data_IF_324865899321
#
_entry.id   IF_324865899321
#
_cell.length_a   1.000
_cell.length_b   1.000
_cell.length_c   1.000
_cell.angle_alpha   90.00
_cell.angle_beta   90.00
_cell.angle_gamma   90.00
#
_symmetry.space_group_name_H-M   'P 1'
#
loop_
_entity.id
_entity.type
_entity.pdbx_description
1 polymer ?
#
# COMPACT_ATOMS: atom_id res chain seq x y z
N UNK A 1 27.08 -52.62 -10.08
CA UNK A 1 26.04 -51.19 -9.50
C UNK A 1 24.98 -52.14 -8.64
N UNK A 2 25.25 -52.81 -7.24
CA UNK A 2 24.19 -53.07 -6.70
C UNK A 2 22.92 -52.72 -6.43
N UNK A 3 22.01 -53.12 -6.52
CA UNK A 3 20.57 -52.83 -6.17
C UNK A 3 20.37 -51.60 -4.99
N UNK A 4 21.43 -52.05 -3.66
CA UNK A 4 21.19 -51.24 -2.61
C UNK A 4 21.94 -49.86 -3.67
N UNK A 5 22.57 -49.75 -3.58
CA UNK A 5 23.56 -48.40 -4.36
C UNK A 5 22.70 -48.03 -5.57
N UNK A 6 21.83 -47.96 -6.16
CA UNK A 6 20.41 -47.61 -6.96
C UNK A 6 19.77 -47.16 -6.05
N UNK A 7 19.50 -47.75 -4.81
CA UNK A 7 18.36 -47.71 -3.81
C UNK A 7 19.16 -46.43 -3.47
N UNK A 8 20.27 -46.00 -2.69
CA UNK A 8 20.16 -44.93 -2.01
C UNK A 8 20.22 -44.18 -3.01
N UNK A 9 20.76 -43.91 -4.09
CA UNK A 9 21.22 -42.70 -4.93
C UNK A 9 19.40 -41.79 -5.57
N UNK A 10 18.70 -42.73 -5.32
CA UNK A 10 17.66 -42.14 -5.36
C UNK A 10 16.53 -41.41 -4.53
N UNK A 11 16.88 -42.12 -3.36
CA UNK A 11 16.51 -41.52 -2.03
C UNK A 11 17.11 -40.43 -2.24
N UNK A 12 18.42 -40.15 -2.04
CA UNK A 12 19.45 -38.91 -1.96
C UNK A 12 18.96 -37.99 -2.90
N UNK A 13 18.54 -38.17 -4.26
CA UNK A 13 18.08 -37.35 -4.92
C UNK A 13 16.74 -36.66 -4.71
N UNK A 14 16.00 -37.57 -4.32
CA UNK A 14 14.24 -37.91 -4.16
C UNK A 14 14.10 -36.27 -2.71
N UNK A 15 15.30 -36.42 -2.04
CA UNK A 15 15.88 -35.71 -0.78
C UNK A 15 16.09 -34.19 -1.11
N UNK A 16 17.16 -34.32 -1.99
CA UNK A 16 17.96 -32.83 -2.17
C UNK A 16 17.19 -32.60 -3.31
N UNK A 17 15.95 -32.73 -4.18
CA UNK A 17 15.30 -31.99 -4.77
C UNK A 17 14.11 -31.80 -4.47
N UNK A 18 13.43 -33.17 -4.14
CA UNK A 18 11.83 -32.80 -3.26
C UNK A 18 11.92 -31.95 -2.44
N UNK A 19 12.67 -31.66 -1.44
CA UNK A 19 12.49 -30.74 -0.48
C UNK A 19 12.98 -29.52 -0.87
N UNK A 20 13.49 -28.76 -1.61
CA UNK A 20 13.23 -27.57 -2.13
C UNK A 20 12.31 -27.19 -2.64
N UNK A 21 11.39 -28.09 -3.26
CA UNK A 21 10.82 -28.40 -4.34
C UNK A 21 9.16 -28.23 -3.45
N UNK A 22 9.28 -29.00 -2.48
CA UNK A 22 7.93 -28.94 -1.42
C UNK A 22 7.36 -27.66 -0.77
N UNK A 23 9.35 -27.18 0.22
CA UNK A 23 9.09 -25.43 0.66
C UNK A 23 8.96 -24.54 -0.43
N UNK A 24 9.21 -24.73 -1.71
CA UNK A 24 8.72 -23.62 -2.58
C UNK A 24 7.37 -23.53 -3.14
N UNK A 25 6.79 -24.82 -3.47
CA UNK A 25 5.57 -24.75 -3.49
C UNK A 25 4.82 -24.15 -2.28
N UNK A 26 5.13 -24.54 -1.07
CA UNK A 26 4.16 -24.56 0.01
C UNK A 26 3.98 -22.81 0.46
N UNK A 27 4.95 -22.11 0.18
CA UNK A 27 5.72 -21.18 0.25
C UNK A 27 4.93 -19.79 -1.06
N UNK A 28 4.77 -20.53 -1.95
CA UNK A 28 4.16 -19.96 -3.20
C UNK A 28 2.35 -19.94 -2.98
N UNK A 29 2.17 -21.08 -2.46
CA UNK A 29 0.68 -21.45 -1.83
C UNK A 29 0.32 -20.61 -0.87
N UNK A 30 1.18 -20.38 -0.03
CA UNK A 30 0.80 -19.27 0.88
C UNK A 30 0.48 -17.55 0.74
N UNK A 31 1.61 -17.34 -0.03
CA UNK A 31 1.44 -15.93 -1.08
C UNK A 31 -0.08 -15.55 -2.10
N UNK A 32 -0.14 -16.59 -2.62
CA UNK A 32 -1.63 -17.08 -3.46
C UNK A 32 -2.66 -16.90 -2.50
N UNK A 33 -2.65 -17.37 -1.11
CA UNK A 33 -4.06 -16.98 -0.33
C UNK A 33 -3.94 -15.74 0.03
N UNK A 34 -2.96 -15.05 0.74
CA UNK A 34 -2.93 -13.77 1.32
C UNK A 34 -3.70 -12.96 0.36
N UNK A 35 -2.90 -12.78 -1.18
CA UNK A 35 -3.32 -11.86 -2.29
C UNK A 35 -4.84 -11.88 -2.50
N UNK A 36 -5.30 -13.25 -2.57
CA UNK A 36 -6.52 -13.48 -3.01
C UNK A 36 -7.61 -12.94 -1.85
N UNK A 37 -7.08 -12.53 -0.29
CA UNK A 37 -7.87 -12.31 0.64
C UNK A 37 -7.77 -10.51 0.42
N UNK A 38 -6.45 -10.55 0.04
CA UNK A 38 -6.73 -8.51 -0.18
C UNK A 38 -7.35 -8.41 -1.15
N UNK A 39 -7.80 -9.37 -2.01
CA UNK A 39 -8.51 -8.65 -3.08
C UNK A 39 -10.20 -8.84 -2.85
N UNK A 40 -10.34 -10.00 -2.35
CA UNK A 40 -12.15 -10.04 -1.59
C UNK A 40 -12.11 -8.47 -1.22
N UNK A 41 -11.31 -8.31 -0.12
CA UNK A 41 -11.17 -7.13 1.21
C UNK A 41 -11.27 -6.05 0.01
N UNK A 42 -10.43 -5.57 -0.87
CA UNK A 42 -10.71 -4.90 -2.15
C UNK A 42 -11.89 -4.49 -2.86
N UNK A 43 -12.58 -5.56 -3.40
CA UNK A 43 -13.94 -6.02 -3.84
C UNK A 43 -15.18 -6.10 -2.78
N UNK A 44 -15.16 -5.78 -1.69
CA UNK A 44 -16.03 -5.71 -0.65
C UNK A 44 -15.65 -3.70 -0.27
N UNK A 45 -14.67 -3.35 -0.27
CA UNK A 45 -14.81 -1.97 0.25
C UNK A 45 -15.38 -1.08 -1.08
N UNK A 46 -15.02 -1.67 -2.33
CA UNK A 46 -15.46 -0.63 -3.35
C UNK A 46 -16.58 -1.26 -3.96
N UNK A 47 -17.29 -2.41 -3.94
CA UNK A 47 -18.60 -2.34 -4.12
C UNK A 47 -19.69 -2.21 -3.04
N UNK A 48 -19.70 -2.76 -1.53
CA UNK A 48 -20.27 -3.17 -0.54
C UNK A 48 -20.56 -1.58 0.01
N UNK A 49 -18.95 -1.01 0.37
CA UNK A 49 -19.26 0.06 0.62
C UNK A 49 -19.27 1.50 -0.22
N UNK A 50 -18.89 1.16 -1.63
CA UNK A 50 -19.30 2.55 -2.51
C UNK A 50 -17.95 3.43 -2.59
N UNK A 51 -16.67 2.96 -1.51
CA UNK A 51 -15.92 3.50 -1.39
C UNK A 51 -15.05 3.71 -3.50
N UNK A 52 -15.04 4.86 -3.55
CA UNK A 52 -14.57 5.23 -4.84
C UNK A 52 -13.08 5.64 -4.78
N UNK A 53 -12.68 6.08 -3.58
CA UNK A 53 -11.61 7.11 -3.20
C UNK A 53 -10.28 6.02 -3.62
N UNK A 54 -9.21 5.95 -3.76
CA UNK A 54 -8.21 5.23 -3.81
C UNK A 54 -7.44 5.60 -2.29
N UNK A 55 -7.62 7.12 -2.15
CA UNK A 55 -6.67 7.17 -0.80
C UNK A 55 -7.54 6.78 0.70
N UNK A 56 -8.96 6.94 0.31
CA UNK A 56 -9.61 6.16 1.60
C UNK A 56 -9.39 4.75 1.90
N UNK A 57 -9.53 3.78 0.51
CA UNK A 57 -9.16 2.46 0.25
C UNK A 57 -8.07 2.39 0.76
N UNK A 58 -6.66 2.85 0.61
CA UNK A 58 -5.39 3.03 0.97
C UNK A 58 -5.31 2.97 2.60
N UNK A 59 -6.33 3.68 3.16
CA UNK A 59 -6.66 4.25 4.85
C UNK A 59 -6.93 3.32 5.30
N UNK A 60 -8.56 2.83 4.78
CA UNK A 60 -9.21 1.62 5.16
C UNK A 60 -8.26 -0.30 4.98
N UNK A 61 -7.48 0.23 3.93
CA UNK A 61 -6.46 -1.49 4.03
C UNK A 61 -4.73 -1.42 4.81
N UNK A 62 -4.77 -0.31 5.26
CA UNK A 62 -3.30 -0.09 5.51
C UNK A 62 -2.24 -0.14 4.71
N UNK A 63 -2.73 -0.55 3.34
CA UNK A 63 -2.13 -0.14 2.06
C UNK A 63 -1.32 1.06 1.38
N UNK A 64 -0.12 1.41 0.60
CA UNK A 64 -0.31 2.74 0.22
C UNK A 64 -1.04 2.82 -1.11
N UNK A 65 -1.16 4.02 -1.54
CA UNK A 65 -1.96 4.29 -2.68
C UNK A 65 -1.20 4.07 -3.55
N UNK A 66 0.15 3.81 -3.82
CA UNK A 66 0.50 3.17 -5.44
C UNK A 66 0.40 1.87 -5.36
N UNK A 67 0.37 1.00 -3.97
CA UNK A 67 -0.21 -0.68 -4.17
C UNK A 67 -1.53 -0.70 -4.89
N UNK A 68 -2.34 0.36 -3.60
CA UNK A 68 -3.70 0.08 -3.73
C UNK A 68 -3.80 0.21 -5.55
N UNK A 69 -3.43 1.58 -5.96
CA UNK A 69 -3.79 1.73 -7.34
C UNK A 69 -3.58 0.53 -8.12
N UNK A 70 -2.11 0.15 -8.27
CA UNK A 70 -1.15 -1.06 -8.83
C UNK A 70 -2.62 -2.03 -8.84
N UNK A 71 -2.90 -2.50 -7.59
CA UNK A 71 -3.52 -3.60 -7.06
C UNK A 71 -5.42 -3.80 -7.89
N UNK A 72 -5.61 -2.73 -8.01
CA UNK A 72 -7.11 -2.49 -8.52
C UNK A 72 -7.03 -2.43 -10.37
N UNK A 73 -6.15 -2.13 -10.76
CA UNK A 73 -5.51 -1.66 -11.94
C UNK A 73 -5.54 -3.01 -12.57
N UNK A 74 -4.74 -3.97 -11.87
CA UNK A 74 -4.40 -5.41 -12.21
C UNK A 74 -5.94 -5.90 -12.34
N UNK A 75 -6.79 -5.93 -11.00
CA UNK A 75 -8.01 -6.85 -10.40
C UNK A 75 -8.61 -6.57 -11.34
N UNK A 76 -8.83 -4.88 -12.53
CA UNK A 76 -9.73 -4.72 -13.35
C UNK A 76 -9.29 -5.08 -14.94
N UNK A 77 -7.84 -5.07 -15.06
CA UNK A 77 -7.42 -5.78 -16.41
C UNK A 77 -7.36 -7.37 -16.09
N UNK A 78 -7.22 -8.00 -15.01
CA UNK A 78 -7.46 -9.36 -14.79
C UNK A 78 -9.20 -10.19 -14.83
N UNK A 79 -9.96 -9.11 -15.20
CA UNK A 79 -11.39 -9.24 -15.01
C UNK A 79 -12.19 -9.78 -13.81
N UNK A 80 -11.78 -9.88 -12.83
CA UNK A 80 -11.89 -9.76 -11.34
C UNK A 80 -13.01 -8.57 -11.05
N UNK A 81 -12.94 -7.38 -11.66
CA UNK A 81 -13.85 -6.07 -11.54
C UNK A 81 -13.68 -5.57 -12.63
N UNK A 82 -14.65 -6.38 -13.27
CA UNK A 82 -15.34 -5.75 -14.66
C UNK A 82 -16.26 -5.22 -14.81
N UNK A 83 -16.82 -4.32 -13.87
CA UNK A 83 -17.85 -3.75 -13.75
C UNK A 83 -17.21 -2.13 -12.92
N UNK A 84 -15.68 -2.22 -12.68
CA UNK A 84 -15.01 -1.06 -12.16
C UNK A 84 -14.08 -0.35 -12.71
N UNK A 85 -13.86 0.89 -13.53
CA UNK A 85 -13.03 1.82 -14.39
C UNK A 85 -12.00 2.57 -13.57
N UNK A 86 -11.24 2.43 -13.69
CA UNK A 86 -9.98 2.86 -12.69
C UNK A 86 -9.47 4.90 -13.42
N UNK A 87 -9.89 5.64 -12.89
CA UNK A 87 -9.63 6.76 -12.82
C UNK A 87 -8.23 8.15 -12.23
N UNK A 88 -7.02 7.28 -12.37
CA UNK A 88 -5.89 7.31 -12.46
C UNK A 88 -5.65 8.62 -12.56
N UNK A 89 -6.25 9.76 -13.04
CA UNK A 89 -6.12 11.43 -13.11
C UNK A 89 -6.54 12.18 -11.09
N UNK A 90 -8.02 11.29 -11.16
CA UNK A 90 -8.51 11.83 -10.06
C UNK A 90 -8.31 10.46 -9.10
N UNK A 91 -7.87 9.73 -9.13
CA UNK A 91 -7.52 8.99 -7.68
C UNK A 91 -8.64 7.83 -7.74
N UNK A 92 -9.63 7.74 -8.51
CA UNK A 92 -11.07 7.26 -8.18
C UNK A 92 -11.66 5.81 -8.70
N UNK A 93 -11.98 4.91 -8.36
CA UNK A 93 -12.99 3.61 -8.86
C UNK A 93 -14.15 3.90 -9.26
N UNK A 94 -14.62 3.93 -10.64
CA UNK A 94 -16.44 4.06 -10.96
C UNK A 94 -16.38 2.70 -11.60
N UNK A 95 -17.77 2.44 -10.84
CA UNK A 95 -18.33 1.24 -10.90
C UNK A 95 -19.21 1.55 -12.35
N UNK A 96 -19.45 0.85 -13.16
CA UNK A 96 -19.89 1.15 -14.75
C UNK A 96 -21.58 1.01 -14.19
N UNK A 97 -22.23 0.46 -13.13
CA UNK A 97 -23.48 0.39 -12.64
C UNK A 97 -24.14 1.35 -11.53
N UNK A 98 -23.21 2.30 -10.97
CA UNK A 98 -23.35 3.16 -9.90
C UNK A 98 -23.55 4.53 -10.61
N UNK A 99 -23.56 4.94 -12.10
CA UNK A 99 -23.65 6.10 -12.60
C UNK A 99 -25.19 6.33 -12.18
N UNK A 100 -25.61 7.50 -11.04
CA UNK A 100 -26.61 7.92 -11.11
C UNK A 100 -27.59 7.40 -9.63
N UNK A 101 -26.47 8.37 -8.69
CA UNK A 101 -26.82 9.11 -7.19
C UNK A 101 -26.07 10.13 -6.59
N UNK A 102 -26.19 11.39 -7.42
CA UNK A 102 -25.74 12.34 -6.91
C UNK A 102 -25.00 12.71 -5.24
N UNK A 103 -24.00 12.22 -4.79
CA UNK A 103 -23.91 13.18 -3.57
C UNK A 103 -22.88 14.02 -3.13
N UNK A 104 -23.89 15.30 -3.97
CA UNK A 104 -23.42 16.65 -3.54
C UNK A 104 -24.01 16.53 -1.98
N UNK A 105 -23.43 17.38 -1.04
CA UNK A 105 -23.42 17.68 -0.05
C UNK A 105 -23.59 17.10 1.12
N UNK A 106 -22.16 16.61 1.86
CA UNK A 106 -22.20 17.25 3.37
C UNK A 106 -20.63 17.94 3.64
N UNK A 107 -20.60 18.86 4.91
CA UNK A 107 -21.01 20.04 4.46
C UNK A 107 -20.34 20.92 5.40
N UNK A 108 -19.67 22.27 4.37
CA UNK A 108 -19.03 23.36 5.11
C UNK A 108 -20.25 24.51 6.10
N UNK A 109 -19.57 24.43 7.20
CA UNK A 109 -20.53 25.56 7.90
C UNK A 109 -19.44 26.97 7.92
N UNK A 110 -19.33 27.57 7.01
CA UNK A 110 -19.05 28.86 7.12
C UNK A 110 -19.98 30.05 7.80
N UNK A 111 -19.85 30.54 8.73
CA UNK A 111 -20.25 31.85 9.29
C UNK A 111 -19.50 31.89 10.08
N UNK A 112 -19.26 33.10 10.49
CA UNK A 112 -18.32 33.71 11.48
C UNK A 112 -18.73 34.03 12.86
N UNK A 113 -18.25 34.07 14.10
CA UNK A 113 -18.09 34.99 14.80
C UNK A 113 -17.14 34.35 15.76
N UNK A 114 -16.08 34.93 16.31
CA UNK A 114 -15.38 35.48 17.61
C UNK A 114 -15.96 35.11 18.90
N UNK A 115 -15.27 34.58 19.38
CA UNK A 115 -14.29 34.51 20.50
C UNK A 115 -13.41 33.65 20.99
N UNK A 116 -12.61 34.26 21.65
CA UNK A 116 -11.10 33.30 22.06
C UNK A 116 -11.37 32.62 23.65
N UNK A 117 -10.22 31.80 23.65
CA UNK A 117 -9.74 31.36 24.59
C UNK A 117 -8.10 31.39 24.24
N UNK A 118 -7.29 32.13 25.37
CA UNK A 118 -6.40 32.33 25.54
C UNK A 118 -5.31 30.85 26.45
N UNK A 119 -5.05 29.92 25.99
CA UNK A 119 -3.79 29.39 27.07
C UNK A 119 -2.55 29.22 26.42
N UNK A 120 -2.10 30.06 27.56
CA UNK A 120 0.10 30.11 26.92
C UNK A 120 0.31 28.75 27.65
N UNK A 121 1.07 28.22 27.00
CA UNK A 121 2.42 27.10 27.28
C UNK A 121 3.61 26.93 26.31
N UNK A 122 4.92 27.19 27.40
CA UNK A 122 5.98 28.07 26.70
C UNK A 122 6.90 27.84 26.01
N UNK A 123 7.42 28.80 25.76
CA UNK A 123 8.40 29.54 24.45
C UNK A 123 9.80 28.47 25.19
N UNK A 124 9.56 27.76 23.91
CA UNK A 124 11.13 26.65 23.65
C UNK A 124 11.71 27.33 22.51
N UNK A 125 13.02 27.95 22.43
CA UNK A 125 13.89 28.83 20.91
C UNK A 125 13.73 27.81 19.61
N UNK A 126 13.34 28.48 19.14
CA UNK A 126 13.17 28.11 17.72
C UNK A 126 14.42 28.27 17.08
N UNK A 127 15.09 26.68 16.43
CA UNK A 127 15.84 26.75 15.40
C UNK A 127 15.11 25.35 14.70
N UNK A 128 14.09 25.63 14.57
CA UNK A 128 13.38 24.93 13.49
C UNK A 128 14.40 24.95 11.98
N UNK A 129 15.04 24.39 11.92
CA UNK A 129 16.07 23.84 10.70
C UNK A 129 14.69 23.83 9.02
N UNK A 130 14.70 24.51 8.45
CA UNK A 130 13.48 24.15 7.24
C UNK A 130 13.84 22.58 6.79
N UNK A 131 13.09 21.86 7.42
CA UNK A 131 12.91 20.41 7.11
C UNK A 131 12.01 20.63 6.00
N UNK A 132 12.86 19.83 4.38
CA UNK A 132 12.08 19.87 3.35
C UNK A 132 11.37 18.02 3.43
N UNK A 133 10.04 17.86 2.67
CA UNK A 133 9.81 16.48 2.43
C UNK A 133 10.16 15.95 1.29
N UNK A 134 10.49 14.47 1.55
CA UNK A 134 11.58 13.56 0.41
C UNK A 134 10.66 12.68 0.47
N UNK A 135 10.82 11.75 -0.52
CA UNK A 135 9.85 10.49 -0.86
C UNK A 135 11.27 9.55 -1.09
N UNK A 136 10.89 8.75 0.09
CA UNK A 136 12.42 7.17 0.26
C UNK A 136 12.00 6.76 -1.30
N UNK A 137 12.92 6.64 -2.18
CA UNK A 137 12.92 5.83 -2.89
C UNK A 137 13.00 4.13 -3.22
N UNK A 138 12.98 3.90 -2.02
CA UNK A 138 13.16 2.28 -1.14
C UNK A 138 11.63 2.06 -0.38
N UNK A 139 11.04 2.96 0.04
CA UNK A 139 9.52 2.22 0.96
C UNK A 139 8.52 3.59 0.58
N UNK A 140 8.88 4.44 -0.16
CA UNK A 140 7.97 5.08 -0.75
C UNK A 140 7.10 6.23 0.39
N UNK A 141 7.97 6.19 1.42
CA UNK A 141 7.51 6.95 2.69
C UNK A 141 8.15 8.00 2.56
N UNK A 142 7.40 9.15 2.83
CA UNK A 142 7.58 11.01 3.13
C UNK A 142 8.32 11.15 4.38
N UNK A 143 9.51 11.63 4.34
CA UNK A 143 10.24 12.00 5.74
C UNK A 143 10.72 13.03 5.06
N UNK A 144 10.71 13.92 6.24
CA UNK A 144 11.18 15.38 5.85
C UNK A 144 12.67 15.29 6.53
N UNK A 145 13.81 15.48 5.51
CA UNK A 145 15.24 15.98 5.62
C UNK A 145 15.87 17.37 4.84
N UNK A 146 16.39 17.55 6.17
CA UNK A 146 17.37 19.17 5.95
C UNK A 146 17.93 19.12 4.74
N UNK A 147 17.82 20.37 3.79
CA UNK A 147 18.42 20.10 2.61
C UNK A 147 20.70 20.29 3.06
N UNK A 148 21.61 19.38 2.47
CA UNK A 148 22.67 19.19 2.67
C UNK A 148 22.71 17.96 3.76
N UNK A 149 22.02 17.38 4.64
CA UNK A 149 21.41 16.12 5.94
C UNK A 149 21.64 15.16 5.10
N UNK A 150 21.88 14.46 5.20
CA UNK A 150 21.92 12.95 4.82
C UNK A 150 20.60 12.17 6.16
N UNK A 151 19.34 12.02 6.18
CA UNK A 151 18.80 11.34 7.12
C UNK A 151 18.07 9.54 6.86
N UNK A 152 18.17 8.54 7.64
CA UNK A 152 17.92 7.45 7.35
C UNK A 152 16.51 7.58 7.32
N UNK A 153 15.66 6.86 6.16
CA UNK A 153 14.20 6.25 6.34
C UNK A 153 13.73 5.60 7.30
N UNK A 154 13.02 5.96 8.27
CA UNK A 154 12.36 5.42 9.53
C UNK A 154 11.73 3.96 9.02
N UNK A 155 11.17 3.64 7.70
CA UNK A 155 10.47 2.57 7.61
C UNK A 155 11.43 1.40 6.51
N UNK A 156 12.17 1.66 5.70
CA UNK A 156 13.07 0.85 5.54
C UNK A 156 15.10 0.87 5.32
N UNK A 157 15.58 2.11 6.10
CA UNK A 157 17.05 2.12 6.63
C UNK A 157 17.34 2.82 5.12
N UNK A 158 16.49 3.08 4.12
CA UNK A 158 17.44 3.78 2.95
C UNK A 158 17.40 4.93 3.11
N UNK A 159 19.23 6.00 2.72
CA UNK A 159 19.73 6.95 3.06
C UNK A 159 18.88 8.01 1.96
N UNK A 160 18.46 9.38 2.76
CA UNK A 160 17.28 10.38 2.33
C UNK A 160 18.41 11.35 2.22
N UNK A 161 18.33 11.83 1.06
CA UNK A 161 19.59 13.47 1.04
C UNK A 161 18.73 14.13 -0.50
N UNK A 162 19.02 14.97 0.04
CA UNK A 162 18.65 16.13 -0.81
C UNK A 162 19.75 17.42 -0.39
N UNK A 163 20.86 17.85 -1.83
CA UNK A 163 21.95 18.57 -2.10
C UNK A 163 21.33 19.61 -1.66
N UNK A 164 22.25 20.82 -1.74
CA UNK A 164 21.63 22.29 -0.73
C UNK A 164 21.64 23.07 -1.90
#
# INVERSE_FOLDING_TARGET
MNSSDLTAVIIIFAVVLGIPAIVFYVLGASRKKNMNNLYHLYYNITTAQGVESLDRISELTGQSVRNVTQDISYMIASGKMSDATLDVANRLVKLSGRSGAGHSSSGSPSIATRNQIIVNGPAGPASSVATQPIICTGCGSSSGVVPGESKECEFCGNVLFIPA
#
